data_IF_030813641170
#
_entry.id   IF_030813641170
#
_cell.length_a   1.000
_cell.length_b   1.000
_cell.length_c   1.000
_cell.angle_alpha   90.00
_cell.angle_beta   90.00
_cell.angle_gamma   90.00
#
_symmetry.space_group_name_H-M   'P 1'
#
loop_
_entity.id
_entity.type
_entity.pdbx_description
1 polymer ?
#
# COMPACT_ATOMS: atom_id res chain seq x y z
N UNK A 1 24.96 7.36 29.19
CA UNK A 1 25.56 7.45 27.52
C UNK A 1 25.21 6.40 26.43
N UNK A 2 24.71 5.38 26.80
CA UNK A 2 24.44 4.02 25.78
C UNK A 2 22.69 4.17 25.59
N UNK A 3 21.94 4.90 26.24
CA UNK A 3 20.18 5.01 26.01
C UNK A 3 19.85 5.39 24.68
N UNK A 4 20.39 6.49 24.32
CA UNK A 4 20.38 7.36 22.78
C UNK A 4 21.05 6.50 21.55
N UNK A 5 21.61 5.18 21.97
CA UNK A 5 22.16 4.50 20.82
C UNK A 5 21.24 3.19 20.38
N UNK A 6 20.90 3.21 21.66
CA UNK A 6 19.73 1.95 21.62
C UNK A 6 18.08 1.90 20.64
N UNK A 7 17.74 3.27 20.64
CA UNK A 7 16.80 3.40 19.72
C UNK A 7 16.86 3.00 18.32
N UNK A 8 18.45 3.86 18.17
CA UNK A 8 18.84 3.74 16.14
C UNK A 8 19.32 2.78 15.69
N UNK A 9 19.69 1.30 16.94
CA UNK A 9 20.09 0.47 16.33
C UNK A 9 18.69 -0.47 16.18
N UNK A 10 17.72 -0.42 17.34
CA UNK A 10 16.68 -1.32 16.88
C UNK A 10 15.65 -0.31 15.87
N UNK A 11 15.46 0.50 15.05
CA UNK A 11 15.25 1.28 13.93
C UNK A 11 15.92 0.78 12.92
N UNK A 12 17.42 0.22 13.18
CA UNK A 12 18.43 -0.24 11.93
C UNK A 12 17.96 -1.17 11.64
N UNK A 13 17.77 -2.42 12.67
CA UNK A 13 17.49 -3.83 12.96
C UNK A 13 15.60 -3.84 12.64
N UNK A 14 15.00 -3.15 12.73
CA UNK A 14 13.87 -2.97 11.72
C UNK A 14 13.68 -2.88 10.71
N UNK A 15 14.86 -2.10 9.75
CA UNK A 15 14.47 -2.19 8.58
C UNK A 15 15.33 -3.35 7.65
N UNK A 16 16.71 -3.60 8.78
CA UNK A 16 17.26 -4.52 7.96
C UNK A 16 16.76 -6.10 8.30
N UNK A 17 15.57 -6.16 8.76
CA UNK A 17 14.77 -7.48 9.17
C UNK A 17 13.33 -7.45 7.77
N UNK A 18 12.95 -6.32 7.27
CA UNK A 18 12.04 -5.89 6.48
C UNK A 18 12.77 -6.29 5.86
N UNK A 19 13.94 -5.89 4.68
CA UNK A 19 15.07 -6.03 3.90
C UNK A 19 14.96 -7.21 3.72
N UNK A 20 15.91 -8.22 4.62
CA UNK A 20 15.64 -9.70 4.56
C UNK A 20 14.70 -10.74 4.23
N UNK A 21 13.21 -10.06 5.08
CA UNK A 21 11.95 -10.63 4.50
C UNK A 21 11.71 -10.51 3.14
N UNK A 22 12.14 -9.54 2.33
CA UNK A 22 11.85 -9.04 0.91
C UNK A 22 12.51 -9.99 0.34
N UNK A 23 14.38 -9.84 1.01
CA UNK A 23 14.98 -11.09 -0.47
C UNK A 23 15.19 -12.11 -0.17
N UNK A 24 14.61 -12.98 1.40
CA UNK A 24 14.13 -14.17 1.06
C UNK A 24 13.18 -14.83 0.58
N UNK A 25 12.17 -14.16 0.51
CA UNK A 25 10.91 -14.45 -0.35
C UNK A 25 10.84 -14.80 -1.69
N UNK A 26 11.35 -13.12 -2.11
CA UNK A 26 11.33 -12.70 -3.76
C UNK A 26 12.70 -13.68 -4.35
N UNK A 27 13.67 -13.76 -3.74
CA UNK A 27 14.91 -14.35 -3.87
C UNK A 27 15.11 -16.34 -3.70
N UNK A 28 14.82 -16.87 -2.92
CA UNK A 28 14.60 -17.84 -2.58
C UNK A 28 12.91 -19.18 -2.68
N UNK A 29 11.96 -17.93 -2.36
CA UNK A 29 10.67 -19.26 -2.31
C UNK A 29 9.87 -18.29 -3.03
N UNK A 30 10.48 -17.39 -4.21
CA UNK A 30 9.61 -16.88 -5.20
C UNK A 30 8.51 -16.13 -5.03
N UNK A 31 7.59 -16.18 -3.66
CA UNK A 31 6.68 -15.29 -2.85
C UNK A 31 6.64 -13.95 -3.04
N UNK A 32 5.29 -13.82 -2.70
CA UNK A 32 5.06 -12.42 -2.68
C UNK A 32 6.22 -11.55 -1.19
N UNK A 33 7.40 -10.52 -2.11
CA UNK A 33 8.14 -9.81 -1.36
C UNK A 33 7.55 -9.29 -0.26
N UNK A 34 6.53 -8.22 -1.08
CA UNK A 34 5.84 -7.16 -0.22
C UNK A 34 5.23 -7.65 0.98
N UNK A 35 4.29 -9.01 1.04
CA UNK A 35 3.44 -9.56 1.81
C UNK A 35 4.37 -10.19 3.15
N UNK A 36 5.52 -11.23 2.73
CA UNK A 36 6.64 -11.33 3.35
C UNK A 36 6.77 -10.28 4.89
N UNK A 37 7.71 -9.30 3.38
CA UNK A 37 7.90 -7.97 4.78
C UNK A 37 6.55 -7.60 5.76
N UNK A 38 5.55 -7.84 5.41
CA UNK A 38 4.37 -6.97 6.25
C UNK A 38 4.18 -8.43 7.09
N UNK A 39 3.91 -9.52 7.37
CA UNK A 39 4.19 -10.68 7.90
C UNK A 39 5.29 -10.63 8.79
N UNK A 40 6.64 -10.71 8.21
CA UNK A 40 7.70 -10.39 9.29
C UNK A 40 7.72 -9.31 10.19
N UNK A 41 7.13 -8.23 9.44
CA UNK A 41 6.82 -7.21 10.30
C UNK A 41 6.09 -7.09 11.67
N UNK A 42 4.51 -8.03 11.63
CA UNK A 42 3.64 -8.23 12.23
C UNK A 42 4.16 -8.84 13.17
N UNK A 43 4.82 -10.07 13.07
CA UNK A 43 5.57 -11.02 14.04
C UNK A 43 6.56 -10.51 14.87
N UNK A 44 7.45 -9.25 14.41
CA UNK A 44 8.06 -8.77 14.83
C UNK A 44 7.68 -7.46 15.77
N UNK A 45 6.30 -6.95 15.43
CA UNK A 45 5.88 -6.14 16.27
C UNK A 45 4.72 -6.75 17.56
N UNK A 46 4.62 -7.45 17.51
CA UNK A 46 4.40 -9.08 18.53
C UNK A 46 5.23 -9.38 19.66
N UNK A 47 6.38 -9.38 19.01
CA UNK A 47 7.59 -9.81 19.67
C UNK A 47 8.46 -8.67 20.37
N UNK A 48 8.62 -7.29 19.54
CA UNK A 48 9.41 -6.76 20.44
C UNK A 48 8.72 -5.71 21.13
N UNK A 49 7.62 -5.48 21.12
CA UNK A 49 6.76 -4.77 21.85
C UNK A 49 7.60 -4.63 23.71
N UNK A 50 7.67 -5.76 24.34
CA UNK A 50 8.53 -5.42 25.30
C UNK A 50 10.10 -5.15 25.42
N UNK A 51 10.84 -4.88 24.64
CA UNK A 51 11.80 -4.60 24.49
C UNK A 51 12.41 -3.44 23.83
N UNK A 52 11.22 -2.71 23.76
CA UNK A 52 11.34 -1.34 23.28
C UNK A 52 12.04 -0.49 24.02
N UNK A 53 12.79 0.14 24.22
CA UNK A 53 13.46 1.04 25.12
C UNK A 53 12.62 2.79 25.20
N UNK A 54 12.46 2.92 24.02
CA UNK A 54 11.74 3.97 23.60
C UNK A 54 10.83 3.97 22.38
N UNK A 55 9.41 3.73 23.06
CA UNK A 55 8.55 3.56 21.99
C UNK A 55 8.21 4.70 21.38
N UNK A 56 8.06 5.96 22.03
CA UNK A 56 7.34 7.71 21.09
C UNK A 56 8.98 7.57 20.00
N UNK A 57 10.21 8.09 20.08
CA UNK A 57 10.86 7.87 19.60
C UNK A 57 11.08 7.24 18.52
N UNK A 58 10.79 5.79 18.38
CA UNK A 58 10.65 4.97 17.07
C UNK A 58 9.53 5.22 16.12
N UNK A 59 8.22 5.18 17.13
CA UNK A 59 7.13 5.44 16.36
C UNK A 59 7.05 7.16 15.55
N UNK A 60 7.51 8.21 16.07
CA UNK A 60 8.35 9.44 15.35
C UNK A 60 9.45 9.25 14.28
N UNK A 61 10.20 8.10 14.27
CA UNK A 61 10.98 8.20 13.32
C UNK A 61 10.55 7.51 12.37
N UNK A 62 9.35 6.23 12.41
CA UNK A 62 8.83 5.96 11.73
C UNK A 62 7.79 6.70 10.92
N UNK A 63 6.61 7.59 11.55
CA UNK A 63 6.02 7.86 10.93
C UNK A 63 6.42 9.08 9.78
N UNK A 64 7.69 9.56 10.22
CA UNK A 64 8.12 10.65 9.76
C UNK A 64 8.80 10.08 8.47
N UNK A 65 9.62 8.56 8.23
CA UNK A 65 9.78 7.88 7.34
C UNK A 65 8.21 7.28 6.50
N UNK A 66 7.18 6.88 6.94
CA UNK A 66 6.34 7.06 6.48
C UNK A 66 5.36 8.36 5.44
N UNK A 67 5.62 9.60 6.29
CA UNK A 67 5.28 10.99 5.43
C UNK A 67 6.24 11.38 4.24
N UNK A 68 7.50 10.69 4.41
CA UNK A 68 8.41 10.54 3.61
C UNK A 68 8.08 9.86 2.61
N UNK A 69 7.96 8.76 2.66
CA UNK A 69 7.91 7.86 1.57
C UNK A 69 6.68 8.09 0.35
N UNK A 70 5.58 8.14 1.35
CA UNK A 70 4.34 8.25 0.84
C UNK A 70 4.16 10.00 -0.40
N UNK A 71 4.82 10.84 0.69
CA UNK A 71 5.30 12.49 -0.23
C UNK A 71 6.20 11.62 -1.58
N UNK A 72 7.35 10.85 -1.94
CA UNK A 72 8.22 10.42 -2.86
C UNK A 72 7.03 9.66 -4.46
N UNK A 73 5.93 8.90 -3.25
CA UNK A 73 5.39 7.97 -4.07
C UNK A 73 4.29 8.79 -4.91
N UNK A 74 3.50 9.56 -4.27
CA UNK A 74 2.91 10.99 -4.92
C UNK A 74 3.29 11.79 -5.56
N UNK A 75 4.39 12.37 -5.16
CA UNK A 75 5.26 13.44 -6.00
C UNK A 75 5.72 12.44 -7.41
N UNK A 76 6.25 11.28 -7.76
CA UNK A 76 6.42 10.44 -8.50
C UNK A 76 5.22 10.62 -9.28
N UNK A 77 4.04 9.53 -8.41
CA UNK A 77 2.98 9.95 -9.34
C UNK A 77 2.53 10.48 -10.35
N UNK A 78 2.08 11.59 -9.71
CA UNK A 78 2.00 12.94 -10.15
C UNK A 78 2.78 13.12 -11.19
N UNK A 79 4.17 13.47 -11.05
CA UNK A 79 4.93 13.88 -12.47
C UNK A 79 4.85 12.34 -13.76
N UNK A 80 4.75 11.23 -12.91
CA UNK A 80 4.22 10.63 -14.36
C UNK A 80 2.65 10.25 -14.94
N UNK A 81 1.65 11.08 -14.40
CA UNK A 81 0.88 10.65 -14.96
C UNK A 81 0.58 12.48 -15.71
N UNK A 82 1.07 13.07 -15.41
CA UNK A 82 1.25 14.99 -16.41
C UNK A 82 2.14 14.35 -17.41
N UNK A 83 2.79 13.51 -17.53
CA UNK A 83 3.48 13.18 -18.99
C UNK A 83 2.63 12.44 -19.66
N UNK A 84 1.71 11.91 -19.43
CA UNK A 84 0.61 10.86 -19.86
C UNK A 84 -0.44 11.92 -20.49
N UNK A 85 -0.71 13.07 -19.67
CA UNK A 85 -1.32 13.85 -20.14
C UNK A 85 -1.00 14.90 -21.17
N UNK A 86 0.02 15.05 -21.62
CA UNK A 86 0.89 15.86 -22.66
C UNK A 86 0.75 14.84 -23.69
N UNK A 87 0.75 13.88 -23.57
CA UNK A 87 0.86 13.29 -25.34
C UNK A 87 -0.13 12.86 -25.53
N UNK A 88 -1.35 13.21 -25.30
CA UNK A 88 -2.66 13.44 -25.68
C UNK A 88 -3.15 12.28 -26.31
N UNK A 89 -3.68 11.08 -25.90
CA UNK A 89 -3.78 9.62 -25.70
C UNK A 89 -5.19 9.61 -24.97
N UNK A 90 -5.56 10.29 -24.52
CA UNK A 90 -6.17 9.90 -22.88
C UNK A 90 -7.92 10.52 -23.63
N UNK A 91 -8.94 9.89 -23.74
CA UNK A 91 -10.04 10.20 -24.08
C UNK A 91 -11.10 10.58 -23.19
N UNK A 92 -12.13 11.63 -23.65
CA UNK A 92 -13.43 11.58 -22.27
C UNK A 92 -13.88 10.74 -21.82
N UNK A 93 -13.52 9.52 -22.69
CA UNK A 93 -14.52 8.30 -22.32
C UNK A 93 -13.60 7.59 -21.30
N UNK A 94 -12.72 7.70 -21.18
CA UNK A 94 -11.76 7.04 -19.99
C UNK A 94 -11.76 7.18 -18.61
N UNK A 95 -12.65 8.87 -18.55
CA UNK A 95 -13.29 9.22 -17.33
C UNK A 95 -14.18 9.04 -17.16
N UNK A 96 -15.06 8.12 -17.31
CA UNK A 96 -16.48 7.28 -17.23
C UNK A 96 -16.10 5.86 -17.00
N UNK A 97 -15.11 5.48 -17.45
CA UNK A 97 -14.03 3.87 -17.30
C UNK A 97 -13.92 4.12 -15.68
N UNK A 98 -12.75 5.27 -15.49
CA UNK A 98 -12.26 5.83 -13.85
C UNK A 98 -13.03 5.97 -13.19
N UNK A 99 -14.74 6.36 -13.22
CA UNK A 99 -15.52 6.33 -12.41
C UNK A 99 -16.48 4.87 -11.90
N UNK A 100 -16.26 4.57 -13.26
CA UNK A 100 -17.18 3.10 -12.98
C UNK A 100 -16.29 2.25 -12.77
N UNK A 101 -15.33 2.27 -12.72
CA UNK A 101 -14.13 1.40 -12.17
C UNK A 101 -13.61 1.68 -10.05
N UNK A 102 -13.84 3.20 -10.01
CA UNK A 102 -14.06 3.52 -8.52
C UNK A 102 -15.47 2.65 -8.19
N UNK A 103 -16.54 3.13 -8.61
CA UNK A 103 -17.63 2.79 -7.96
C UNK A 103 -18.02 0.86 -8.03
N UNK A 104 -17.95 0.12 -9.34
CA UNK A 104 -17.29 -0.83 -8.72
C UNK A 104 -16.41 -1.33 -7.75
N UNK A 105 -15.30 -0.91 -7.49
CA UNK A 105 -14.56 -1.23 -6.68
C UNK A 105 -14.84 -1.06 -4.99
N UNK A 106 -15.85 0.21 -5.00
CA UNK A 106 -16.46 0.46 -3.84
C UNK A 106 -17.57 -0.47 -3.26
N UNK A 107 -18.54 -0.87 -4.44
CA UNK A 107 -19.30 -1.57 -4.33
C UNK A 107 -18.66 -3.03 -3.97
N UNK A 108 -17.76 -3.67 -4.69
CA UNK A 108 -17.09 -4.69 -4.28
C UNK A 108 -16.38 -5.19 -2.86
N UNK A 109 -16.23 -3.78 -2.24
CA UNK A 109 -15.17 -3.63 -0.83
C UNK A 109 -16.50 -4.33 -0.08
N UNK A 110 -17.82 -3.36 -0.20
CA UNK A 110 -18.84 -3.37 0.23
C UNK A 110 -19.70 -4.77 0.74
N UNK A 111 -19.88 -5.49 -0.84
CA UNK A 111 -20.28 -6.65 -1.14
C UNK A 111 -19.37 -7.66 0.04
N UNK A 112 -17.76 -7.73 0.35
CA UNK A 112 -16.94 -8.61 0.89
C UNK A 112 -16.99 -8.33 2.10
N UNK A 113 -17.08 -6.75 2.51
CA UNK A 113 -17.09 -6.75 4.08
C UNK A 113 -18.70 -7.36 4.49
N UNK A 114 -19.76 -7.36 3.80
CA UNK A 114 -20.99 -7.35 4.67
C UNK A 114 -21.56 -9.11 4.07
N UNK A 115 -20.86 -9.69 3.31
CA UNK A 115 -20.58 -11.18 2.95
C UNK A 115 -19.50 -11.68 3.98
N UNK A 116 -18.97 -11.23 4.55
CA UNK A 116 -17.66 -11.59 5.52
C UNK A 116 -18.48 -11.00 6.93
N UNK A 117 -19.47 -10.07 7.14
CA UNK A 117 -20.48 -10.26 8.67
C UNK A 117 -20.37 -11.47 9.62
N UNK A 118 -20.98 -12.47 8.83
CA UNK A 118 -21.82 -13.36 9.03
C UNK A 118 -20.42 -14.15 9.94
N UNK A 119 -18.94 -14.36 9.03
CA UNK A 119 -18.03 -14.91 9.60
C UNK A 119 -17.73 -14.30 10.79
N UNK A 120 -17.47 -13.19 10.86
CA UNK A 120 -16.98 -12.14 11.79
C UNK A 120 -18.04 -12.25 12.98
N UNK A 121 -19.59 -12.47 12.83
CA UNK A 121 -20.06 -12.37 14.16
C UNK A 121 -20.28 -13.66 14.97
N UNK A 122 -19.74 -14.97 14.08
CA UNK A 122 -19.07 -16.24 14.35
C UNK A 122 -18.17 -15.62 14.80
N UNK A 123 -17.21 -15.69 15.48
CA UNK A 123 -15.80 -15.05 15.83
C UNK A 123 -16.02 -14.14 17.39
N UNK A 124 -17.45 -13.98 17.31
CA UNK A 124 -17.67 -13.12 18.65
C UNK A 124 -17.00 -11.15 18.38
N UNK A 125 -17.01 -11.01 17.32
CA UNK A 125 -17.17 -9.76 17.44
C UNK A 125 -18.16 -8.60 16.88
N UNK A 126 -18.70 -8.31 18.05
CA UNK A 126 -20.48 -7.31 17.52
C UNK A 126 -19.70 -6.51 16.47
N UNK A 127 -20.04 -6.85 15.49
CA UNK A 127 -20.12 -5.75 14.26
C UNK A 127 -21.13 -4.78 13.78
N UNK A 128 -20.72 -3.43 14.01
CA UNK A 128 -22.19 -2.82 13.78
C UNK A 128 -22.12 -2.60 12.32
N UNK A 129 -23.31 -1.94 11.69
CA UNK A 129 -23.14 -2.08 10.16
C UNK A 129 -23.07 -0.40 10.03
N UNK A 130 -22.80 0.24 10.90
CA UNK A 130 -21.72 1.77 11.11
C UNK A 130 -20.52 1.53 11.24
N UNK A 131 -19.94 0.82 11.71
CA UNK A 131 -18.34 0.07 11.83
C UNK A 131 -17.94 -0.26 10.32
N UNK A 132 -18.99 -1.28 9.76
CA UNK A 132 -18.90 -1.39 8.63
C UNK A 132 -18.72 -0.89 7.57
N UNK A 133 -19.85 0.40 7.39
CA UNK A 133 -19.95 1.94 6.65
C UNK A 133 -18.26 2.45 6.80
N UNK A 134 -17.70 2.51 8.00
CA UNK A 134 -16.28 3.24 8.75
C UNK A 134 -15.14 2.28 7.95
N UNK A 135 -15.15 0.82 8.16
CA UNK A 135 -14.35 0.30 7.45
C UNK A 135 -14.41 0.08 5.74
N UNK A 136 -15.05 0.39 5.05
CA UNK A 136 -15.57 0.37 3.69
C UNK A 136 -14.68 1.88 3.03
N UNK A 137 -15.04 2.86 4.24
CA UNK A 137 -14.65 4.20 3.63
C UNK A 137 -13.09 4.34 4.39
N UNK A 138 -12.43 3.73 5.44
CA UNK A 138 -11.35 3.59 5.64
C UNK A 138 -10.26 2.71 4.92
N UNK A 139 -10.93 2.33 3.52
CA UNK A 139 -9.74 1.33 3.09
C UNK A 139 -7.93 2.30 2.88
N UNK A 140 -7.32 1.57 2.71
CA UNK A 140 -6.18 1.59 2.35
C UNK A 140 -5.47 3.05 2.00
N UNK A 141 -5.01 4.24 2.07
CA UNK A 141 -5.08 5.82 0.84
C UNK A 141 -4.42 4.66 0.12
N UNK A 142 -4.72 5.07 -1.41
CA UNK A 142 -4.39 4.49 -2.57
C UNK A 142 -2.85 4.49 -3.15
N UNK A 143 -1.49 4.84 -1.97
CA UNK A 143 -0.10 4.54 -2.52
C UNK A 143 0.30 3.57 -2.40
N UNK A 144 0.01 2.24 -1.80
CA UNK A 144 0.23 0.85 -2.32
C UNK A 144 -0.19 0.12 -3.41
N UNK A 145 -1.20 0.73 -4.26
CA UNK A 145 -1.67 0.49 -5.54
C UNK A 145 -0.62 1.73 -6.96
N UNK A 146 -0.68 3.19 -6.01
CA UNK A 146 0.31 4.17 -6.92
C UNK A 146 1.48 3.08 -7.26
N UNK A 147 2.06 2.55 -5.86
CA UNK A 147 3.06 2.13 -6.23
C UNK A 147 3.37 0.80 -6.87
N UNK A 148 2.38 -0.20 -6.99
CA UNK A 148 2.05 -1.12 -7.54
C UNK A 148 1.90 -0.67 -9.45
N UNK A 149 0.76 0.34 -9.60
CA UNK A 149 1.20 0.94 -10.71
C UNK A 149 2.57 1.48 -11.55
N UNK A 150 3.20 2.26 -10.88
CA UNK A 150 4.27 2.63 -10.83
C UNK A 150 5.97 1.65 -11.39
N UNK A 151 5.34 0.33 -10.93
CA UNK A 151 6.17 -0.71 -10.99
C UNK A 151 5.83 -1.47 -12.12
N UNK A 152 4.47 -1.51 -12.60
CA UNK A 152 3.99 -1.99 -13.54
C UNK A 152 4.35 -1.60 -14.79
N UNK A 153 4.30 0.12 -14.86
CA UNK A 153 4.96 0.82 -15.77
C UNK A 153 6.16 0.95 -15.91
N UNK A 154 7.26 0.41 -14.80
CA UNK A 154 8.75 0.59 -15.75
C UNK A 154 8.73 -0.98 -15.62
N UNK A 155 8.31 -1.49 -15.33
CA UNK A 155 8.34 -3.51 -15.90
C UNK A 155 7.93 -3.62 -17.12
N UNK A 156 6.96 -2.90 -17.57
CA UNK A 156 5.90 -3.21 -18.98
C UNK A 156 6.68 -3.79 -20.18
N UNK A 157 7.90 -3.04 -20.39
CA UNK A 157 9.00 -3.67 -21.81
C UNK A 157 9.59 -4.91 -21.64
N UNK A 158 9.83 -5.51 -19.95
CA UNK A 158 9.88 -6.96 -19.82
C UNK A 158 9.24 -7.65 -20.06
N UNK A 159 7.65 -6.79 -19.21
CA UNK A 159 6.52 -8.23 -19.32
C UNK A 159 5.94 -8.20 -20.85
N UNK A 160 6.32 -7.79 -21.92
CA UNK A 160 5.79 -7.66 -23.26
C UNK A 160 4.51 -7.30 -23.02
N UNK A 161 4.29 -6.05 -22.38
CA UNK A 161 2.78 -5.69 -22.43
C UNK A 161 3.27 -4.12 -23.35
N UNK A 162 2.10 -3.59 -23.96
CA UNK A 162 1.75 -2.82 -25.31
C UNK A 162 1.79 -1.23 -24.17
N UNK A 163 2.79 -0.41 -24.52
CA UNK A 163 2.71 0.90 -23.32
C UNK A 163 1.34 1.68 -23.75
N UNK A 164 0.43 1.69 -24.39
CA UNK A 164 -0.66 2.05 -23.91
C UNK A 164 -1.27 1.35 -22.62
N UNK A 165 -1.05 0.25 -22.76
CA UNK A 165 -1.98 -0.49 -21.42
C UNK A 165 -1.51 -0.07 -20.60
N UNK A 166 0.23 0.00 -20.29
CA UNK A 166 0.50 0.52 -18.98
C UNK A 166 0.30 1.63 -18.29
N UNK A 167 0.06 2.81 -19.28
CA UNK A 167 0.01 4.00 -19.41
C UNK A 167 -1.88 4.30 -18.54
N UNK A 168 -2.24 3.30 -18.64
CA UNK A 168 -4.23 3.36 -18.73
C UNK A 168 -4.17 2.80 -17.27
N UNK A 169 -3.35 1.80 -16.77
CA UNK A 169 -3.24 1.48 -15.96
C UNK A 169 -2.62 2.52 -14.71
N UNK A 170 -1.24 3.16 -15.24
CA UNK A 170 -1.00 4.24 -14.35
C UNK A 170 -1.46 5.63 -13.76
N UNK A 171 -2.97 5.65 -15.07
CA UNK A 171 -3.70 6.58 -14.91
C UNK A 171 -4.71 6.65 -14.06
N UNK A 172 -5.79 5.21 -14.58
CA UNK A 172 -6.56 4.97 -13.39
C UNK A 172 -6.32 4.92 -11.70
N UNK A 173 -5.25 3.93 -11.84
CA UNK A 173 -4.56 4.22 -10.91
C UNK A 173 -4.22 5.50 -9.55
N UNK A 174 -3.79 6.58 -10.65
CA UNK A 174 -3.25 8.03 -10.24
C UNK A 174 -4.50 8.43 -10.31
N UNK A 175 -5.53 8.41 -10.73
CA UNK A 175 -7.11 9.08 -10.64
C UNK A 175 -7.68 8.67 -8.93
N UNK A 176 -7.65 7.38 -9.08
CA UNK A 176 -8.20 6.40 -7.83
C UNK A 176 -7.97 7.24 -6.24
N UNK A 177 -6.19 7.78 -6.89
CA UNK A 177 -5.94 8.06 -5.45
C UNK A 177 -6.18 9.32 -5.31
N UNK A 178 -6.87 10.49 -6.29
CA UNK A 178 -6.92 11.77 -5.97
C UNK A 178 -8.25 11.58 -5.64
N UNK A 179 -9.59 10.32 -5.83
CA UNK A 179 -10.48 10.48 -5.39
C UNK A 179 -10.51 10.13 -3.33
#
# INVERSE_FOLDING_TARGET
RFEHASGLIQVALTICCAYTCWILAEGVFEASGVLSTVSGALVLAKNMWPAVVHKDAMEHIWHMIEFAMNTIIFFLAGALTGKIETNRNIKIGDFWTLLLLWLVSALIRLVMLFGSKPLLDRMGTKTTWQDLLVMCWGGLRGAVGLALAVYLHTKAAELGIAPVDADRILFFMGGFACI
#
